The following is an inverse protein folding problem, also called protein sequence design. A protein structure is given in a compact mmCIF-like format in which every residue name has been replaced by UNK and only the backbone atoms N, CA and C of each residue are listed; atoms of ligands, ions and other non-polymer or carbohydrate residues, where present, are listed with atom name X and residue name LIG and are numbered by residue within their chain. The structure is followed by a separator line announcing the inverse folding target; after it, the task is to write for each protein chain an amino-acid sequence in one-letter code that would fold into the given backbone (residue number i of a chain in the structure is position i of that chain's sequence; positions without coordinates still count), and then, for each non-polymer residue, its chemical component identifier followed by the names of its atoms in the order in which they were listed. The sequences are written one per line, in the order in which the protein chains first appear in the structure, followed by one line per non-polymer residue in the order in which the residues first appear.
data_IF_436429090158
#
_entry.id   IF_436429090158
#
_cell.length_a   1.000
_cell.length_b   1.000
_cell.length_c   1.000
_cell.angle_alpha   90.00
_cell.angle_beta   90.00
_cell.angle_gamma   90.00
#
_symmetry.space_group_name_H-M   'P 1'
#
loop_
_entity.id
_entity.type
_entity.pdbx_description
1 polymer ?
#
# COMPACT_ATOMS: atom_id res chain seq x y z
N UNK A 1 -5.91 33.11 20.01
CA UNK A 1 -6.55 32.36 19.22
C UNK A 1 -7.03 30.73 19.73
N UNK A 2 -8.17 30.50 20.61
CA UNK A 2 -8.33 29.54 20.51
C UNK A 2 -8.45 28.67 19.52
N UNK A 3 -8.70 27.48 19.98
CA UNK A 3 -9.01 26.49 18.67
C UNK A 3 -10.32 26.48 18.07
N UNK A 4 -10.92 26.40 18.85
CA UNK A 4 -12.82 26.91 18.49
C UNK A 4 -12.75 28.25 17.66
N UNK A 5 -12.15 29.17 17.68
CA UNK A 5 -11.87 30.57 16.86
C UNK A 5 -11.28 30.30 15.42
N UNK A 6 -10.21 29.15 15.68
CA UNK A 6 -9.35 29.07 14.16
C UNK A 6 -10.69 28.36 13.29
N UNK A 7 -11.00 27.14 14.13
CA UNK A 7 -12.02 26.35 13.72
C UNK A 7 -13.43 26.88 13.02
N UNK A 8 -13.77 27.91 13.86
CA UNK A 8 -15.06 28.72 13.17
C UNK A 8 -14.71 29.88 12.21
N UNK A 9 -13.61 29.85 11.93
CA UNK A 9 -13.25 31.08 10.85
C UNK A 9 -12.83 30.08 9.14
N UNK A 10 -12.12 28.38 9.59
CA UNK A 10 -11.96 28.00 8.46
C UNK A 10 -13.54 27.36 7.94
N UNK A 11 -13.64 28.47 6.25
CA UNK A 11 -14.48 28.09 5.53
C UNK A 11 -13.29 26.91 4.70
N UNK A 12 -13.56 25.91 4.44
CA UNK A 12 -13.10 25.24 3.46
C UNK A 12 -14.22 25.24 2.40
N UNK A 13 -13.41 26.08 0.77
CA UNK A 13 -13.49 26.40 0.13
C UNK A 13 -13.27 25.24 -1.12
N UNK A 14 -13.71 24.83 -2.02
CA UNK A 14 -13.43 23.68 -3.10
C UNK A 14 -12.79 24.32 -4.21
N UNK A 15 -11.39 24.00 -4.50
CA UNK A 15 -10.26 24.34 -5.55
C UNK A 15 -10.75 24.17 -6.66
N UNK A 16 -11.00 22.77 -6.51
CA UNK A 16 -11.34 22.09 -8.20
C UNK A 16 -12.50 21.20 -7.43
N UNK A 17 -13.07 20.14 -8.45
CA UNK A 17 -14.30 18.97 -8.26
C UNK A 17 -13.30 17.96 -7.38
N UNK A 18 -12.08 18.03 -7.01
CA UNK A 18 -11.77 17.04 -6.21
C UNK A 18 -10.58 17.45 -4.98
N UNK A 19 -10.49 18.94 -4.81
CA UNK A 19 -10.12 19.25 -3.72
C UNK A 19 -10.35 20.51 -2.57
N UNK A 20 -10.17 20.91 -1.63
CA UNK A 20 -10.12 22.14 -1.06
C UNK A 20 -8.99 23.00 -1.04
N UNK A 21 -9.31 24.26 -1.09
CA UNK A 21 -7.88 24.93 -1.08
C UNK A 21 -7.50 24.72 0.52
N UNK A 22 -6.43 24.60 0.67
CA UNK A 22 -5.14 24.15 1.75
C UNK A 22 -5.26 25.35 2.90
N UNK A 23 -6.25 25.60 3.81
CA UNK A 23 -6.30 27.50 4.33
C UNK A 23 -4.78 27.19 5.14
N UNK A 24 -4.20 26.06 5.08
CA UNK A 24 -2.57 26.16 6.05
C UNK A 24 -1.54 25.77 4.83
N UNK A 25 -1.64 26.07 3.79
CA UNK A 25 -0.71 26.18 2.24
C UNK A 25 0.59 27.42 3.17
N UNK A 26 0.13 28.43 3.36
CA UNK A 26 1.44 29.46 3.33
C UNK A 26 1.88 29.16 4.93
N UNK A 27 0.96 28.80 5.56
CA UNK A 27 1.87 28.49 7.53
C UNK A 27 1.08 26.86 7.66
N UNK A 28 1.79 26.43 7.67
CA UNK A 28 1.32 24.99 8.03
C UNK A 28 1.94 24.87 9.64
N UNK A 29 2.66 25.71 10.00
CA UNK A 29 3.09 25.57 11.42
C UNK A 29 1.83 26.08 12.15
N UNK A 30 1.07 27.62 11.95
CA UNK A 30 -0.07 27.84 12.47
C UNK A 30 -1.42 27.03 13.03
N UNK A 31 -1.34 25.88 11.99
CA UNK A 31 -2.58 24.26 12.09
C UNK A 31 -1.99 23.60 13.14
N UNK A 32 -0.64 23.41 12.81
CA UNK A 32 0.18 22.25 14.26
C UNK A 32 0.12 22.41 15.12
N UNK A 33 0.28 23.68 15.58
CA UNK A 33 -0.37 24.26 17.13
C UNK A 33 -1.34 23.74 17.65
N UNK A 34 -2.29 23.84 16.80
CA UNK A 34 -3.82 23.43 17.22
C UNK A 34 -3.54 21.44 17.46
N UNK A 35 -2.95 20.92 16.63
CA UNK A 35 -3.09 18.83 16.53
C UNK A 35 -2.09 19.00 17.75
N UNK A 36 -2.46 18.92 19.12
CA UNK A 36 -1.45 18.56 20.15
C UNK A 36 -1.84 16.38 19.87
N UNK A 37 -0.51 16.15 20.91
CA UNK A 37 -0.91 14.56 21.18
C UNK A 37 -1.96 14.63 21.48
N UNK A 38 -2.29 15.16 22.84
CA UNK A 38 -3.70 14.98 23.52
C UNK A 38 -5.03 14.89 22.70
N UNK A 39 -5.07 15.31 21.76
CA UNK A 39 -6.46 15.96 20.53
C UNK A 39 -5.99 14.71 19.69
N UNK A 40 -5.11 14.55 19.01
CA UNK A 40 -4.65 12.97 17.95
C UNK A 40 -5.35 11.84 19.19
N UNK A 41 -4.50 11.67 19.97
CA UNK A 41 -5.39 10.47 21.19
C UNK A 41 -6.57 10.56 21.85
N UNK A 42 -7.25 11.59 21.43
CA UNK A 42 -8.45 11.89 21.46
C UNK A 42 -9.43 11.53 20.41
N UNK A 43 -8.92 11.82 19.58
CA UNK A 43 -9.55 11.39 18.18
C UNK A 43 -9.43 10.10 17.71
N UNK A 44 -8.78 9.39 18.21
CA UNK A 44 -7.99 7.75 17.79
C UNK A 44 -8.90 7.47 18.40
N UNK A 45 -9.29 7.74 19.98
CA UNK A 45 -10.31 7.09 20.78
C UNK A 45 -12.07 7.15 20.26
N UNK A 46 -12.34 8.42 19.61
CA UNK A 46 -13.64 8.57 19.38
C UNK A 46 -13.86 7.89 17.92
N UNK A 47 -12.87 7.82 17.61
CA UNK A 47 -13.40 6.96 15.54
C UNK A 47 -13.22 5.76 16.33
N UNK A 48 -12.09 5.08 16.99
CA UNK A 48 -11.88 3.40 17.34
C UNK A 48 -13.27 3.14 17.96
N UNK A 49 -13.90 3.93 19.06
CA UNK A 49 -14.95 3.54 19.66
C UNK A 49 -16.65 3.48 18.39
N UNK A 50 -16.85 4.36 17.61
CA UNK A 50 -17.66 4.77 16.49
C UNK A 50 -17.40 2.94 16.00
N UNK A 51 -16.45 2.71 15.35
CA UNK A 51 -15.45 1.76 14.70
C UNK A 51 -15.71 0.16 15.12
N UNK A 52 -15.46 0.16 16.78
CA UNK A 52 -15.63 -0.76 17.31
C UNK A 52 -17.50 -1.24 17.79
N UNK A 53 -18.13 -0.61 17.61
CA UNK A 53 -19.83 -0.48 17.94
C UNK A 53 -20.32 -1.04 16.12
N UNK A 54 -19.88 0.04 15.32
CA UNK A 54 -20.28 -0.52 14.09
C UNK A 54 -20.96 -1.89 13.22
N UNK A 55 -21.91 -2.34 13.19
CA UNK A 55 -22.50 -3.42 12.86
C UNK A 55 -22.23 -4.06 11.38
N UNK A 56 -21.34 -4.66 11.43
CA UNK A 56 -20.87 -5.69 10.25
C UNK A 56 -21.96 -6.21 9.03
N UNK A 57 -22.23 -6.33 8.46
CA UNK A 57 -23.16 -6.94 7.71
C UNK A 57 -22.61 -8.35 6.70
N UNK A 58 -23.70 -9.80 6.74
CA UNK A 58 -23.07 -11.00 6.37
C UNK A 58 -22.62 -10.83 5.29
N UNK A 59 -22.62 -9.98 4.43
CA UNK A 59 -21.89 -9.61 2.79
C UNK A 59 -20.80 -8.68 2.59
N UNK A 60 -20.53 -8.11 3.80
CA UNK A 60 -19.36 -7.53 4.43
C UNK A 60 -18.39 -8.49 4.54
N UNK A 61 -18.72 -9.52 5.49
CA UNK A 61 -18.20 -11.02 6.07
C UNK A 61 -17.86 -11.73 5.17
N UNK A 62 -18.12 -11.58 3.99
CA UNK A 62 -17.81 -12.27 2.89
C UNK A 62 -16.52 -11.55 1.92
N UNK A 63 -16.76 -9.83 2.33
CA UNK A 63 -15.12 -9.56 1.40
C UNK A 63 -13.88 -10.60 2.23
N UNK A 64 -13.34 -10.98 1.84
CA UNK A 64 -11.56 -10.95 1.99
C UNK A 64 -11.15 -10.11 1.91
N UNK A 65 -9.70 -9.93 2.93
CA UNK A 65 -8.56 -9.20 3.20
C UNK A 65 -8.95 -8.03 3.48
N UNK A 66 -8.02 -7.05 3.63
CA UNK A 66 -8.18 -6.39 4.95
C UNK A 66 -8.35 -4.73 3.86
N UNK A 67 -8.79 -4.94 2.27
CA UNK A 67 -8.50 -3.60 2.00
C UNK A 67 -10.05 -3.27 2.40
N UNK A 68 -11.32 -3.93 1.89
CA UNK A 68 -12.86 -3.44 2.29
C UNK A 68 -13.43 -4.42 3.18
N UNK A 69 -12.64 -5.66 3.71
CA UNK A 69 -13.48 -6.28 4.19
C UNK A 69 -12.71 -6.29 6.23
N UNK A 70 -13.60 -7.58 6.78
CA UNK A 70 -13.66 -6.99 8.34
C UNK A 70 -12.23 -6.91 9.07
N UNK A 71 -11.56 -7.74 8.27
CA UNK A 71 -10.21 -8.01 9.06
C UNK A 71 -9.39 -6.21 8.69
N UNK A 72 -9.41 -5.53 7.54
CA UNK A 72 -9.03 -4.63 7.86
C UNK A 72 -9.78 -3.25 9.14
N UNK A 73 -10.73 -3.66 9.47
CA UNK A 73 -11.51 -3.24 10.90
C UNK A 73 -11.09 -3.55 11.90
N UNK A 74 -10.71 -4.78 11.92
CA UNK A 74 -10.03 -5.78 12.91
C UNK A 74 -8.52 -5.35 13.29
N UNK A 75 -7.52 -4.98 11.91
CA UNK A 75 -6.80 -4.75 12.22
C UNK A 75 -6.25 -3.71 12.59
N UNK A 76 -7.04 -2.21 12.21
CA UNK A 76 -7.46 -0.44 13.25
C UNK A 76 -7.56 -0.47 14.43
N UNK A 77 -8.61 -1.99 14.94
CA UNK A 77 -8.32 -1.88 16.36
C UNK A 77 -7.49 -2.40 16.95
N UNK A 78 -6.82 -3.32 16.02
CA UNK A 78 -5.31 -3.88 16.74
C UNK A 78 -4.30 -2.94 17.01
N UNK A 79 -4.17 -2.23 15.40
CA UNK A 79 -3.30 -0.67 15.94
C UNK A 79 -3.82 0.17 17.30
N UNK A 80 -4.72 0.16 17.61
CA UNK A 80 -5.42 1.24 18.38
C UNK A 80 -5.04 0.99 19.84
N UNK A 81 -5.31 -0.58 20.02
CA UNK A 81 -5.11 -1.16 21.06
C UNK A 81 -3.25 -1.39 21.52
N UNK A 82 -2.67 -1.39 20.64
CA UNK A 82 -0.72 -1.22 20.39
C UNK A 82 -0.23 0.05 21.08
N UNK A 83 -0.64 1.49 20.46
CA UNK A 83 -0.63 2.17 20.54
C UNK A 83 -1.16 3.40 21.68
N UNK A 84 -2.59 3.16 22.16
CA UNK A 84 -3.17 3.20 23.24
C UNK A 84 -3.24 2.21 24.17
N UNK A 85 -2.12 1.90 25.30
CA UNK A 85 -2.79 0.89 26.04
C UNK A 85 -3.85 1.05 27.13
N UNK A 86 -4.24 2.28 26.94
CA UNK A 86 -5.85 2.71 27.62
C UNK A 86 -6.92 2.33 27.05
N UNK A 87 -7.03 2.02 25.69
CA UNK A 87 -7.64 1.41 25.01
C UNK A 87 -7.87 -0.06 24.76
N UNK A 88 -8.94 -1.01 24.89
CA UNK A 88 -8.71 -2.30 24.61
C UNK A 88 -9.18 -2.82 23.97
N UNK A 89 -9.07 -3.18 22.33
CA UNK A 89 -9.90 -3.90 21.47
C UNK A 89 -9.33 -4.96 21.16
N UNK A 90 -9.08 -5.70 22.07
CA UNK A 90 -8.88 -6.85 21.76
C UNK A 90 -9.65 -8.19 21.30
N UNK A 91 -10.21 -8.28 22.46
CA UNK A 91 -12.37 -8.78 22.11
C UNK A 91 -12.44 -8.50 21.11
N UNK A 92 -12.66 -7.14 20.49
CA UNK A 92 -13.51 -6.67 19.16
C UNK A 92 -12.69 -7.10 18.17
N UNK A 93 -11.20 -7.41 18.15
CA UNK A 93 -10.23 -7.61 16.79
C UNK A 93 -10.42 -9.10 16.70
N UNK A 94 -10.56 -9.81 17.53
CA UNK A 94 -10.81 -11.24 18.16
C UNK A 94 -12.20 -11.36 17.08
N UNK A 95 -13.18 -11.33 18.20
CA UNK A 95 -14.70 -11.52 17.40
C UNK A 95 -15.01 -11.21 16.09
N UNK A 96 -14.12 -10.44 15.18
CA UNK A 96 -14.60 -9.79 14.12
C UNK A 96 -13.68 -10.71 13.26
N UNK A 97 -12.57 -11.19 13.61
CA UNK A 97 -11.52 -12.09 12.68
C UNK A 97 -12.25 -13.50 13.25
N UNK A 98 -12.38 -14.06 13.93
CA UNK A 98 -13.05 -15.12 14.13
C UNK A 98 -14.65 -15.43 13.43
N UNK A 99 -15.60 -14.42 13.70
CA UNK A 99 -16.71 -14.44 12.84
C UNK A 99 -16.55 -14.23 11.10
N UNK A 100 -15.27 -13.05 10.16
CA UNK A 100 -14.93 -13.67 9.17
C UNK A 100 -14.41 -15.02 8.79
N UNK A 101 -13.96 -15.80 9.96
CA UNK A 101 -13.43 -17.16 9.24
C UNK A 101 -14.37 -18.25 8.82
N UNK A 102 -15.74 -17.58 9.76
CA UNK A 102 -16.78 -18.81 9.28
C UNK A 102 -17.34 -18.49 8.28
N UNK A 103 -17.39 -17.13 7.29
CA UNK A 103 -17.39 -16.83 5.89
C UNK A 103 -16.66 -16.98 4.78
N UNK A 104 -15.47 -17.79 5.11
CA UNK A 104 -14.35 -18.05 4.29
C UNK A 104 -15.13 -19.08 3.13
N UNK A 105 -15.44 -18.85 1.75
CA UNK A 105 -15.51 -19.06 0.42
C UNK A 105 -14.05 -19.94 0.09
N UNK A 106 -14.28 -20.87 -1.20
CA UNK A 106 -12.85 -21.90 -1.59
C UNK A 106 -12.76 -21.30 -2.83
N UNK A 107 -12.56 -19.34 -2.72
CA UNK A 107 -12.37 -18.98 -4.16
C UNK A 107 -10.70 -18.79 -4.40
N UNK A 108 -10.71 -18.05 -5.93
CA UNK A 108 -8.95 -18.49 -6.34
C UNK A 108 -8.60 -16.95 -5.92
N UNK A 109 -9.22 -16.44 -5.17
CA UNK A 109 -8.10 -15.09 -4.18
C UNK A 109 -7.36 -15.47 -3.15
N UNK A 110 -7.14 -16.44 -2.95
CA UNK A 110 -6.08 -16.59 -2.16
C UNK A 110 -4.99 -16.54 -1.46
N UNK A 111 -4.27 -15.96 -2.67
CA UNK A 111 -2.54 -15.32 -2.46
C UNK A 111 -2.27 -13.84 -2.18
N UNK A 112 -3.54 -13.45 -2.62
CA UNK A 112 -3.77 -11.86 -2.28
C UNK A 112 -3.37 -11.26 -1.06
N UNK A 113 -2.64 -10.02 -0.89
CA UNK A 113 -2.45 -9.65 0.30
C UNK A 113 -3.53 -8.73 1.11
N UNK A 114 -4.15 -7.84 0.27
CA UNK A 114 -4.52 -6.59 0.42
C UNK A 114 -6.69 -6.88 -0.14
N UNK A 115 -6.44 -7.19 -0.74
CA UNK A 115 -8.02 -8.10 -1.33
C UNK A 115 -8.00 -9.88 -0.94
N UNK A 116 -7.09 -10.62 0.00
CA UNK A 116 -7.55 -11.71 -0.31
C UNK A 116 -6.90 -12.51 1.19
N UNK A 117 -6.37 -13.61 0.81
CA UNK A 117 -6.31 -14.25 2.49
C UNK A 117 -4.66 -14.34 2.73
N UNK A 118 -4.49 -13.85 2.24
CA UNK A 118 -2.61 -13.62 2.57
C UNK A 118 -3.08 -12.59 3.50
N UNK A 119 -3.32 -11.68 3.86
CA UNK A 119 -3.44 -9.98 4.57
C UNK A 119 -4.71 -10.62 5.56
N UNK A 120 -5.84 -11.93 5.18
CA UNK A 120 -6.81 -12.12 6.51
C UNK A 120 -6.04 -13.04 7.14
N UNK A 121 -4.97 -13.79 6.67
CA UNK A 121 -3.98 -14.55 7.72
C UNK A 121 -2.71 -13.93 8.36
N UNK A 122 -2.23 -12.97 7.91
CA UNK A 122 -1.28 -12.08 8.45
C UNK A 122 -1.86 -11.19 9.54
N UNK A 123 -3.00 -10.86 9.31
CA UNK A 123 -4.23 -10.04 10.57
C UNK A 123 -4.24 -10.84 11.59
N UNK A 124 -4.73 -12.33 11.61
CA UNK A 124 -4.83 -13.22 12.68
C UNK A 124 -3.58 -13.10 13.41
N UNK A 125 -2.86 -13.80 12.50
CA UNK A 125 -1.23 -13.76 13.20
C UNK A 125 -0.62 -12.45 13.98
N UNK A 126 -0.96 -11.85 13.71
CA UNK A 126 -0.50 -10.58 14.51
C UNK A 126 -1.64 -10.30 15.68
N UNK A 127 -2.99 -10.74 15.61
CA UNK A 127 -3.66 -10.49 16.25
C UNK A 127 -3.82 -11.89 17.72
N UNK A 128 -2.84 -12.47 17.54
CA UNK A 128 -2.46 -14.12 18.32
C UNK A 128 -3.36 -15.10 18.36
N UNK A 129 -3.85 -14.63 17.22
CA UNK A 129 -5.24 -15.93 16.93
C UNK A 129 -4.89 -17.31 16.04
N UNK A 130 -3.76 -17.33 15.55
CA UNK A 130 -2.54 -18.51 15.05
C UNK A 130 -1.20 -18.02 15.41
N UNK A 131 -0.67 -19.44 15.78
CA UNK A 131 0.97 -19.28 15.88
C UNK A 131 1.41 -18.94 14.34
N UNK A 132 2.75 -19.57 14.63
CA UNK A 132 3.57 -19.02 13.53
C UNK A 132 3.83 -20.19 12.52
N UNK A 133 3.78 -21.71 12.98
CA UNK A 133 3.72 -22.60 12.35
C UNK A 133 2.61 -22.92 11.56
N UNK A 134 1.21 -22.20 11.92
CA UNK A 134 0.17 -22.89 11.20
C UNK A 134 -0.25 -21.43 10.53
N UNK A 135 0.89 -20.25 10.80
CA UNK A 135 0.66 -18.96 9.63
C UNK A 135 1.77 -19.19 8.62
N UNK A 136 3.12 -20.09 9.14
CA UNK A 136 4.13 -20.21 7.88
C UNK A 136 3.23 -21.64 6.81
N UNK A 137 2.62 -22.45 7.65
CA UNK A 137 1.59 -23.58 7.06
C UNK A 137 0.93 -22.92 5.57
N UNK A 138 0.21 -21.90 6.23
CA UNK A 138 -0.78 -21.53 5.47
C UNK A 138 -0.38 -20.60 4.50
N UNK A 139 0.80 -19.68 4.82
CA UNK A 139 1.78 -18.66 3.79
C UNK A 139 2.37 -19.95 2.52
N UNK A 140 2.39 -20.60 3.40
CA UNK A 140 3.46 -21.79 2.29
C UNK A 140 2.50 -22.26 1.61
N UNK A 141 1.26 -22.93 1.14
CA UNK A 141 0.35 -23.06 0.26
C UNK A 141 0.37 -21.95 -0.44
N UNK A 142 0.71 -20.75 -0.60
CA UNK A 142 -0.15 -19.83 -1.40
C UNK A 142 0.99 -19.14 -2.08
N UNK A 143 2.53 -19.71 -1.51
CA UNK A 143 3.48 -18.73 -2.46
C UNK A 143 3.67 -19.74 -3.64
N UNK A 144 3.44 -20.96 -3.84
CA UNK A 144 3.70 -22.09 -4.80
C UNK A 144 2.94 -20.88 -6.27
N UNK A 145 1.45 -20.81 -5.16
CA UNK A 145 0.62 -19.57 -6.45
C UNK A 145 0.79 -18.59 -7.08
N UNK A 146 1.50 -17.78 -6.02
CA UNK A 146 2.42 -16.67 -6.43
C UNK A 146 3.55 -16.73 -6.86
N UNK A 147 4.26 -17.93 -7.10
CA UNK A 147 5.17 -18.20 -8.12
C UNK A 147 4.98 -18.72 -9.58
N UNK A 148 4.50 -19.46 -9.26
CA UNK A 148 3.92 -20.63 -10.73
C UNK A 148 2.47 -19.83 -11.36
N UNK A 149 1.34 -19.54 -10.95
CA UNK A 149 -0.01 -19.32 -11.29
C UNK A 149 -0.39 -18.16 -11.11
N UNK A 150 -0.08 -17.19 -10.61
CA UNK A 150 -0.46 -15.55 -10.70
C UNK A 150 0.04 -15.21 -12.14
N UNK A 151 -0.65 -14.52 -12.68
CA UNK A 151 -0.57 -13.08 -13.61
C UNK A 151 -0.20 -12.09 -13.27
N UNK A 152 -0.35 -11.41 -12.53
CA UNK A 152 -0.75 -9.85 -11.72
C UNK A 152 0.11 -9.43 -11.08
N UNK A 153 0.62 -8.35 -11.69
CA UNK A 153 2.25 -8.54 -10.37
C UNK A 153 1.87 -6.90 -9.57
N UNK A 154 0.67 -6.58 -9.50
CA UNK A 154 0.30 -4.85 -8.68
C UNK A 154 0.11 -5.25 -7.67
N UNK A 155 0.18 -4.21 -6.67
CA UNK A 155 -0.21 -4.11 -5.26
C UNK A 155 -1.30 -4.88 -4.54
N UNK A 156 -2.57 -5.08 -5.19
CA UNK A 156 -4.07 -4.69 -4.52
C UNK A 156 -3.98 -6.61 -5.18
N UNK A 157 -3.87 -6.99 -6.24
CA UNK A 157 -3.79 -8.53 -6.20
C UNK A 157 -2.50 -9.35 -6.39
N UNK A 158 -1.48 -8.51 -6.95
CA UNK A 158 -0.11 -9.36 -7.65
C UNK A 158 0.97 -10.04 -6.50
N UNK A 159 2.06 -10.43 -7.33
CA UNK A 159 3.26 -10.80 -6.36
C UNK A 159 3.77 -9.48 -5.86
N UNK A 160 3.93 -7.98 -6.12
CA UNK A 160 4.01 -6.89 -5.63
C UNK A 160 3.50 -7.15 -3.81
N UNK A 161 2.00 -6.81 -4.07
CA UNK A 161 1.09 -6.87 -2.94
C UNK A 161 1.21 -8.05 -1.71
N UNK A 162 1.61 -9.24 -2.29
CA UNK A 162 2.11 -10.40 -2.03
C UNK A 162 3.56 -10.30 -0.89
N UNK A 163 4.28 -9.80 -1.60
CA UNK A 163 5.76 -9.30 -1.08
C UNK A 163 5.52 -8.29 0.13
N UNK A 164 4.96 -7.08 0.04
CA UNK A 164 4.64 -5.98 0.79
C UNK A 164 3.62 -6.41 1.70
N UNK A 165 2.82 -6.95 2.17
CA UNK A 165 2.45 -7.54 3.22
C UNK A 165 3.73 -8.75 4.45
N UNK A 166 4.77 -8.92 3.94
CA UNK A 166 5.73 -9.50 4.74
C UNK A 166 6.76 -8.41 5.17
N UNK A 167 6.89 -7.51 3.91
CA UNK A 167 8.15 -6.36 4.60
C UNK A 167 7.31 -5.61 5.95
N UNK A 168 5.79 -5.88 6.26
CA UNK A 168 5.71 -5.13 7.84
C UNK A 168 6.27 -6.11 8.48
N UNK A 169 6.09 -7.64 8.54
CA UNK A 169 6.40 -8.87 9.33
C UNK A 169 7.78 -8.27 9.46
N UNK A 170 8.90 -7.98 8.55
CA UNK A 170 10.11 -7.91 9.05
C UNK A 170 10.48 -6.48 9.84
N UNK A 171 9.59 -5.81 9.37
CA UNK A 171 9.75 -4.81 10.27
C UNK A 171 9.35 -5.08 12.07
N UNK A 172 8.67 -6.03 12.07
CA UNK A 172 8.25 -6.42 13.94
C UNK A 172 9.18 -7.14 14.63
N UNK A 173 10.40 -7.99 13.96
CA UNK A 173 11.20 -8.20 14.28
C UNK A 173 10.85 -9.93 14.79
N UNK A 174 9.78 -10.11 13.70
CA UNK A 174 9.35 -11.85 13.68
C UNK A 174 10.74 -12.56 12.79
N UNK A 175 10.35 -14.12 13.19
CA UNK A 175 11.32 -14.89 12.40
C UNK A 175 10.76 -14.82 11.04
N UNK A 176 11.92 -15.57 10.44
CA UNK A 176 11.87 -15.20 8.46
C UNK A 176 10.61 -16.33 8.15
N UNK A 177 9.68 -15.71 7.72
CA UNK A 177 7.99 -16.28 7.50
C UNK A 177 8.03 -16.95 6.23
N UNK A 178 8.96 -16.81 5.12
CA UNK A 178 9.41 -16.97 3.30
C UNK A 178 10.78 -17.04 3.99
N UNK A 179 11.53 -17.93 2.89
CA UNK A 179 12.58 -18.24 2.73
C UNK A 179 13.25 -17.19 1.74
N UNK A 180 14.59 -16.75 2.24
CA UNK A 180 15.09 -16.22 1.25
C UNK A 180 15.32 -16.18 -0.47
N UNK A 181 14.79 -18.07 -0.90
CA UNK A 181 15.01 -18.78 -2.01
C UNK A 181 13.51 -18.10 -2.48
N UNK A 182 12.69 -18.51 -1.67
CA UNK A 182 11.13 -17.88 -2.19
C UNK A 182 10.93 -16.30 -2.21
N UNK A 183 11.51 -15.77 -1.78
CA UNK A 183 11.83 -14.15 -2.58
C UNK A 183 12.16 -14.01 -3.79
N UNK A 184 13.58 -14.60 -3.70
CA UNK A 184 13.88 -14.79 -5.09
C UNK A 184 13.22 -14.53 -6.33
N UNK A 185 12.86 -16.04 -5.98
CA UNK A 185 11.80 -16.80 -6.90
C UNK A 185 9.98 -15.84 -7.40
N UNK A 186 9.73 -15.40 -6.46
CA UNK A 186 8.98 -14.47 -6.60
C UNK A 186 9.56 -13.10 -7.28
N UNK A 187 10.23 -12.48 -6.85
CA UNK A 187 11.02 -11.28 -7.72
C UNK A 187 11.70 -11.38 -9.30
N UNK A 188 12.13 -12.74 -9.51
CA UNK A 188 12.55 -13.23 -11.17
C UNK A 188 11.50 -12.81 -11.46
N UNK A 189 10.30 -13.76 -11.36
CA UNK A 189 8.69 -14.03 -11.95
C UNK A 189 8.48 -12.78 -11.87
N UNK A 190 8.59 -11.56 -11.55
CA UNK A 190 7.81 -10.43 -11.46
C UNK A 190 9.03 -9.47 -12.61
N UNK A 191 10.39 -9.67 -12.70
CA UNK A 191 11.25 -9.41 -13.42
C UNK A 191 11.14 -9.43 -14.78
N UNK A 192 11.14 -11.51 -14.91
CA UNK A 192 10.91 -11.72 -16.22
C UNK A 192 9.32 -11.74 -16.91
N UNK A 193 8.09 -11.38 -16.29
CA UNK A 193 7.14 -11.03 -16.43
C UNK A 193 7.15 -9.15 -16.82
N UNK A 194 7.86 -8.27 -16.58
CA UNK A 194 8.17 -7.28 -16.31
C UNK A 194 9.06 -6.84 -17.59
N UNK A 195 9.77 -7.66 -17.70
CA UNK A 195 10.54 -7.48 -19.40
C UNK A 195 10.38 -8.05 -20.61
N UNK A 196 9.68 -9.03 -20.37
CA UNK A 196 8.32 -9.91 -21.12
C UNK A 196 7.77 -9.01 -22.29
N UNK A 197 6.71 -8.36 -20.83
CA UNK A 197 5.86 -7.22 -21.43
C UNK A 197 6.47 -6.29 -22.17
N UNK A 198 7.60 -5.53 -21.42
CA UNK A 198 8.68 -4.29 -22.22
C UNK A 198 9.03 -4.67 -23.67
N UNK A 199 9.02 -5.86 -23.90
CA UNK A 199 9.96 -6.07 -24.93
C UNK A 199 8.86 -6.60 -25.96
N UNK A 200 7.55 -6.99 -25.56
CA UNK A 200 6.51 -7.46 -26.76
C UNK A 200 5.69 -5.78 -27.16
N UNK A 201 5.67 -5.28 -25.94
CA UNK A 201 4.96 -3.82 -26.41
C UNK A 201 5.57 -3.22 -26.94
N UNK A 202 7.30 -2.80 -27.43
CA UNK A 202 8.01 -1.79 -27.52
C UNK A 202 7.73 -1.17 -26.49
N UNK A 203 8.13 -0.75 -25.11
CA UNK A 203 7.66 -0.26 -24.22
C UNK A 203 9.19 1.13 -24.00
N UNK A 204 8.95 2.19 -23.73
CA UNK A 204 10.19 2.93 -23.52
C UNK A 204 10.91 2.83 -22.00
N UNK A 205 10.25 1.90 -21.35
CA UNK A 205 10.94 1.59 -19.59
C UNK A 205 11.21 -0.01 -19.90
N UNK A 206 12.34 -0.49 -19.24
CA UNK A 206 13.44 -1.96 -19.11
C UNK A 206 12.02 -2.90 -18.55
N UNK A 207 11.27 -2.01 -17.53
CA UNK A 207 10.11 -2.96 -16.86
C UNK A 207 8.54 -2.19 -17.02
N UNK A 208 7.88 -2.98 -17.61
CA UNK A 208 6.46 -2.29 -17.43
C UNK A 208 5.56 -3.61 -17.59
N UNK A 209 4.35 -3.09 -17.15
CA UNK A 209 3.28 -4.47 -16.67
C UNK A 209 2.04 -3.66 -16.82
N UNK A 210 1.06 -4.41 -17.20
CA UNK A 210 -0.71 -4.45 -17.36
C UNK A 210 -1.45 -4.72 -16.05
N UNK A 211 -2.27 -4.19 -16.05
CA UNK A 211 -3.19 -4.72 -15.32
C UNK A 211 -5.14 -4.43 -16.16
N UNK A 212 -6.02 -5.26 -16.30
CA UNK A 212 -7.06 -5.45 -17.17
C UNK A 212 -6.53 -4.35 -18.16
N UNK A 213 -5.82 -4.59 -19.29
CA UNK A 213 -5.30 -3.79 -20.42
C UNK A 213 -5.33 -2.36 -20.15
N UNK A 214 -4.39 -2.18 -18.77
CA UNK A 214 -4.05 -0.91 -19.14
C UNK A 214 -2.81 -0.93 -18.28
N UNK A 215 -1.44 -0.34 -19.02
CA UNK A 215 -0.29 0.34 -17.72
C UNK A 215 -0.66 1.19 -17.26
N UNK A 216 -1.15 0.88 -16.00
CA UNK A 216 -1.15 1.57 -14.89
C UNK A 216 0.14 2.32 -14.24
N UNK A 217 0.19 3.39 -13.35
CA UNK A 217 1.80 4.38 -13.44
C UNK A 217 1.55 4.13 -11.51
N UNK A 218 0.09 4.25 -11.03
CA UNK A 218 0.01 4.72 -9.61
C UNK A 218 0.81 3.14 -8.57
N UNK A 219 0.58 3.80 -7.45
CA UNK A 219 1.08 2.77 -6.41
C UNK A 219 0.25 1.31 -6.00
N UNK A 220 -1.12 1.44 -6.34
CA UNK A 220 -2.12 0.47 -6.34
C UNK A 220 -2.15 -0.81 -7.22
N UNK A 221 -2.48 -0.53 -8.45
CA UNK A 221 -2.19 -1.12 -9.63
C UNK A 221 -1.60 -1.05 -10.80
N UNK A 222 -0.10 0.03 -10.49
CA UNK A 222 0.82 0.38 -11.67
C UNK A 222 1.78 0.44 -10.96
N UNK A 223 3.07 0.88 -12.12
CA UNK A 223 4.39 0.46 -11.94
C UNK A 223 5.16 1.21 -10.27
N UNK A 224 4.66 1.96 -10.18
CA UNK A 224 5.43 3.00 -9.06
C UNK A 224 5.01 1.81 -7.86
N UNK A 225 4.29 1.17 -7.32
CA UNK A 225 3.76 0.13 -6.84
C UNK A 225 5.17 -0.79 -6.63
N UNK A 226 4.82 -1.84 -8.08
CA UNK A 226 5.91 -2.75 -8.31
C UNK A 226 7.24 -1.77 -7.94
N UNK A 227 7.74 -1.22 -8.63
CA UNK A 227 9.47 -0.66 -8.34
C UNK A 227 9.35 -0.48 -6.76
N UNK A 228 8.65 0.01 -5.92
CA UNK A 228 8.37 0.29 -4.40
C UNK A 228 8.66 -1.02 -3.84
N UNK A 229 8.46 -2.48 -4.13
CA UNK A 229 8.60 -3.47 -3.62
C UNK A 229 10.35 -4.15 -4.80
N UNK A 230 9.79 -3.75 -5.34
CA UNK A 230 11.61 -4.34 -5.95
C UNK A 230 12.98 -3.22 -4.92
N UNK A 231 12.92 -1.87 -4.99
CA UNK A 231 13.45 -1.47 -4.17
C UNK A 231 13.95 -1.96 -2.43
N UNK A 232 12.42 -2.51 -2.04
CA UNK A 232 12.42 -2.34 -0.64
C UNK A 232 13.22 -4.04 -0.50
N UNK A 233 13.62 -4.74 -1.80
CA UNK A 233 14.07 -6.05 -1.64
C UNK A 233 15.45 -5.80 -2.48
N UNK A 234 15.85 -4.90 -2.34
CA UNK A 234 17.17 -4.30 -3.30
C UNK A 234 18.49 -5.19 -3.67
N UNK A 235 18.52 -5.81 -2.25
CA UNK A 235 19.67 -6.60 -1.56
C UNK A 235 19.46 -8.84 -2.28
N UNK A 236 18.38 -8.76 -2.80
CA UNK A 236 17.79 -9.62 -3.19
C UNK A 236 17.64 -10.01 -4.93
N UNK A 237 18.08 -8.72 -5.88
CA UNK A 237 18.36 -8.23 -7.36
C UNK A 237 19.86 -8.74 -7.13
N UNK A 238 20.00 -9.46 -8.82
CA UNK A 238 21.24 -9.30 -9.24
C UNK A 238 21.53 -7.87 -9.92
N UNK A 239 22.33 -7.69 -10.46
CA UNK A 239 23.28 -6.84 -11.08
C UNK A 239 22.07 -6.04 -12.53
N UNK A 240 21.64 -7.14 -13.58
CA UNK A 240 20.69 -6.81 -14.59
C UNK A 240 19.75 -6.36 -13.78
N UNK A 241 19.12 -6.64 -12.80
CA UNK A 241 17.57 -6.65 -12.46
C UNK A 241 17.71 -5.20 -11.58
N UNK A 242 18.66 -5.17 -10.98
CA UNK A 242 19.31 -3.60 -10.25
C UNK A 242 19.13 -2.17 -11.58
N UNK A 243 19.67 -2.81 -12.63
CA UNK A 243 20.43 -1.81 -13.57
C UNK A 243 18.94 -1.62 -14.41
N UNK A 244 17.79 -2.90 -14.96
CA UNK A 244 16.49 -2.54 -14.98
C UNK A 244 15.28 -1.65 -13.98
N UNK A 245 15.67 -2.04 -13.28
CA UNK A 245 14.75 -1.37 -12.02
C UNK A 245 15.36 0.05 -11.66
N UNK A 246 16.68 0.78 -11.95
CA UNK A 246 16.74 1.71 -11.45
C UNK A 246 16.68 2.75 -12.99
N UNK A 247 16.88 1.89 -14.61
CA UNK A 247 16.34 2.50 -15.64
C UNK A 247 14.76 2.78 -15.36
N UNK A 248 14.52 1.69 -15.16
CA UNK A 248 12.82 1.89 -15.18
C UNK A 248 12.37 2.78 -14.70
N UNK A 249 13.01 3.57 -13.04
CA UNK A 249 12.57 4.67 -12.36
C UNK A 249 13.15 5.94 -12.93
N UNK A 250 14.07 5.97 -13.48
CA UNK A 250 14.68 6.79 -14.42
C UNK A 250 13.26 7.11 -15.44
N UNK A 251 13.13 6.33 -16.63
CA UNK A 251 12.14 6.56 -17.30
C UNK A 251 10.59 7.64 -16.14
N UNK A 252 10.61 6.88 -15.50
CA UNK A 252 9.65 7.44 -14.22
C UNK A 252 9.55 8.98 -13.86
N UNK A 253 10.74 8.91 -13.81
CA UNK A 253 10.84 10.46 -13.66
C UNK A 253 10.71 11.37 -14.92
N UNK A 254 11.14 11.40 -15.74
CA UNK A 254 10.69 11.57 -17.26
C UNK A 254 9.49 12.27 -17.25
N UNK A 255 8.26 10.59 -17.02
CA UNK A 255 7.25 11.35 -17.15
C UNK A 255 6.34 12.31 -16.39
N UNK A 256 6.73 13.06 -15.42
CA UNK A 256 6.52 13.39 -14.52
C UNK A 256 5.27 14.94 -15.08
N UNK A 257 4.52 15.19 -14.52
CA UNK A 257 3.96 16.41 -15.62
C UNK A 257 4.42 17.77 -14.97
N UNK A 258 3.56 18.93 -15.59
CA UNK A 258 4.20 20.05 -15.61
C UNK A 258 3.74 20.66 -14.22
N UNK A 259 2.89 20.33 -13.63
CA UNK A 259 2.23 20.52 -12.44
C UNK A 259 2.58 19.78 -11.16
N UNK A 260 4.02 18.99 -11.21
CA UNK A 260 4.89 18.22 -10.33
C UNK A 260 3.69 16.72 -10.21
N UNK A 261 2.32 16.60 -10.68
CA UNK A 261 1.62 14.93 -10.71
C UNK A 261 2.12 13.85 -11.21
N UNK A 262 1.46 13.17 -11.98
CA UNK A 262 1.89 11.89 -12.24
C UNK A 262 0.59 11.46 -12.91
N UNK A 263 0.52 10.82 -14.12
CA UNK A 263 -0.23 10.34 -14.54
C UNK A 263 -1.16 9.01 -14.66
N UNK A 264 -2.31 8.78 -14.24
CA UNK A 264 -2.81 7.48 -13.61
C UNK A 264 -2.11 6.42 -14.51
N UNK A 265 -2.13 6.56 -15.73
CA UNK A 265 -1.56 5.59 -16.87
C UNK A 265 -0.98 5.95 -18.06
N UNK A 266 -0.23 5.26 -19.33
CA UNK A 266 1.09 5.67 -20.01
C UNK A 266 0.05 6.29 -21.02
N UNK A 267 -1.06 5.80 -21.35
CA UNK A 267 -2.34 7.06 -22.26
C UNK A 267 -2.31 8.47 -21.72
N UNK A 268 -2.14 8.83 -20.68
CA UNK A 268 -2.16 10.01 -19.80
C UNK A 268 -0.84 10.32 -19.80
N UNK A 269 0.74 10.18 -20.07
CA UNK A 269 1.42 11.07 -20.40
C UNK A 269 1.02 12.19 -20.90
N UNK A 270 1.88 13.45 -20.56
CA UNK A 270 1.73 14.56 -21.29
C UNK A 270 0.80 15.09 -21.22
N UNK A 271 -0.76 14.84 -20.65
CA UNK A 271 -1.90 15.49 -20.32
C UNK A 271 -1.78 15.55 -18.88
N UNK A 272 -2.96 16.48 -18.90
CA UNK A 272 -3.65 16.66 -17.23
C UNK A 272 -3.78 15.76 -16.49
N UNK A 273 -3.63 15.49 -15.21
CA UNK A 273 -3.64 14.34 -14.30
C UNK A 273 -4.46 15.09 -13.74
N UNK A 274 -5.91 14.44 -13.10
CA UNK A 274 -6.61 15.60 -11.92
C UNK A 274 -6.70 14.73 -10.47
N UNK A 275 -6.11 12.97 -10.91
CA UNK A 275 -5.87 12.21 -9.34
C UNK A 275 -4.63 12.50 -8.46
N UNK A 276 -4.76 13.31 -7.30
CA UNK A 276 -3.98 12.78 -5.95
C UNK A 276 -4.46 11.76 -5.32
N UNK A 277 -3.90 10.81 -5.66
CA UNK A 277 -4.22 9.82 -4.70
C UNK A 277 -2.93 8.69 -4.63
N UNK A 278 -3.37 8.30 -3.58
CA UNK A 278 -2.46 7.19 -3.13
C UNK A 278 -2.12 5.78 -4.43
N UNK A 279 -3.53 5.83 -5.01
CA UNK A 279 -3.80 4.53 -5.80
C UNK A 279 -3.23 5.11 -7.52
N UNK A 280 -3.57 6.34 -7.06
CA UNK A 280 -2.77 7.37 -8.83
C UNK A 280 -2.52 8.61 -8.28
N UNK A 281 -1.28 9.23 -9.37
CA UNK A 281 -1.12 10.25 -8.82
C UNK A 281 0.03 10.34 -8.21
N UNK A 282 0.40 11.51 -7.46
CA UNK A 282 1.74 12.21 -6.99
C UNK A 282 1.78 11.67 -5.61
N UNK A 283 1.06 11.11 -5.23
CA UNK A 283 1.14 10.34 -3.54
C UNK A 283 1.67 9.41 -3.36
N UNK A 284 0.90 8.40 -4.26
CA UNK A 284 1.38 6.92 -4.47
C UNK A 284 2.77 6.89 -5.09
N UNK A 285 3.30 7.66 -5.83
CA UNK A 285 4.46 7.90 -6.30
C UNK A 285 5.67 8.17 -5.26
N UNK A 286 5.08 9.21 -4.76
CA UNK A 286 6.22 10.06 -3.56
C UNK A 286 7.03 8.39 -2.90
N UNK A 287 6.01 7.63 -2.22
CA UNK A 287 6.83 6.55 -1.32
C UNK A 287 7.52 5.52 -2.34
N UNK A 288 7.40 5.72 -3.65
CA UNK A 288 8.43 5.08 -4.52
C UNK A 288 9.91 6.00 -4.54
N UNK A 289 9.45 7.10 -5.10
CA UNK A 289 10.67 8.17 -5.01
C UNK A 289 11.60 8.25 -3.91
N UNK A 290 11.03 8.08 -2.58
CA UNK A 290 11.69 8.13 -1.19
C UNK A 290 12.32 6.72 -1.03
N UNK A 291 11.77 5.81 -1.40
CA UNK A 291 12.54 4.39 -1.26
C UNK A 291 13.71 4.52 -1.92
N UNK A 292 13.61 5.10 -4.12
CA UNK A 292 14.90 4.93 -4.94
C UNK A 292 15.61 5.88 -4.10
N UNK A 293 15.68 7.18 -3.47
CA UNK A 293 16.82 8.28 -2.96
C UNK A 293 17.03 7.14 -1.67
N UNK A 294 16.47 6.00 -0.63
CA UNK A 294 16.97 5.61 -0.37
C UNK A 294 18.03 4.40 -0.55
N UNK A 295 18.16 4.00 -1.64
CA UNK A 295 18.73 3.17 -1.93
C UNK A 295 19.58 3.36 -3.01
N UNK A 296 19.36 4.40 -4.20
CA UNK A 296 20.58 5.36 -5.10
C UNK A 296 21.06 6.32 -4.42
N UNK A 297 21.36 6.68 -3.22
CA UNK A 297 21.85 7.96 -2.70
C UNK A 297 21.71 8.73 -4.01
N UNK A 298 20.86 9.21 -5.09
CA UNK A 298 20.74 10.42 -5.32
C UNK A 298 19.68 11.77 -5.45
N UNK A 299 20.16 12.74 -5.08
CA UNK A 299 19.34 14.12 -4.77
C UNK A 299 18.11 14.50 -6.06
N UNK A 300 18.08 13.69 -7.49
CA UNK A 300 17.15 13.88 -8.04
C UNK A 300 15.90 12.90 -7.98
N UNK A 301 15.92 11.85 -6.74
CA UNK A 301 14.56 11.33 -6.16
C UNK A 301 13.93 12.44 -5.37
N UNK A 302 14.44 13.13 -4.63
CA UNK A 302 13.64 14.16 -3.81
C UNK A 302 13.41 15.31 -4.46
N UNK A 303 14.23 15.99 -5.39
CA UNK A 303 13.84 17.15 -5.87
C UNK A 303 12.64 17.11 -6.93
N UNK A 304 11.93 16.11 -7.54
CA UNK A 304 11.03 16.06 -8.06
C UNK A 304 10.03 17.44 -7.73
N UNK A 305 9.61 17.89 -8.79
CA UNK A 305 8.67 19.40 -8.37
C UNK A 305 7.53 18.90 -8.05
N UNK A 306 7.62 18.81 -6.76
CA UNK A 306 6.22 18.90 -6.14
C UNK A 306 5.91 21.14 -6.23
N UNK A 307 5.06 21.00 -7.00
CA UNK A 307 4.68 22.32 -7.60
C UNK A 307 3.92 22.50 -6.58
N UNK A 308 4.18 23.61 -5.62
CA UNK A 308 3.13 24.56 -4.79
C UNK A 308 1.57 24.79 -4.96
#
# INVERSE_FOLDING_TARGET
MEAEELLNKLALEAQTSRYFVNPFFEDSKLAAKYVTEEWILQQIKLLAEQISQRKISSDEYQKEGPYVGPSGIAYSLLRVTQINKNLDFTNQTKNILETQSKFSSNSSNKSKYLNGRAGFYLIRFLANLIDLDNFKRKIGKLIDYVIYETEDNEILNGRAGFLAGFLMLRNEDREKIISDDQIRQVLNAMLEAGRTYSTEHDSDANLMYEWHEKEYLGAAHGLAGILQIFLSYWNFLDSKAKKDVKQTVEWFLGIQLKDGNFPSNTNKIGKEAELVHWCHGATGVLQMLIAANLVFDEEKYLEVKIIK
#
